data_IF_396880732933
#
_entry.id   IF_396880732933
#
_cell.length_a   1.000
_cell.length_b   1.000
_cell.length_c   1.000
_cell.angle_alpha   90.00
_cell.angle_beta   90.00
_cell.angle_gamma   90.00
#
_symmetry.space_group_name_H-M   'P 1'
#
loop_
_entity.id
_entity.type
_entity.pdbx_description
1 polymer ?
#
# COMPACT_ATOMS: atom_id res chain seq x y z
N UNK A 1 -6.60 21.22 -7.19
CA UNK A 1 -6.45 19.79 -7.44
C UNK A 1 -6.43 18.50 -6.16
N UNK A 2 -7.25 17.90 -5.61
CA UNK A 2 -6.67 17.32 -4.59
C UNK A 2 -6.46 16.01 -4.82
N UNK A 3 -5.25 15.43 -4.46
CA UNK A 3 -4.42 14.61 -4.77
C UNK A 3 -5.03 13.13 -4.05
N UNK A 4 -6.23 12.38 -4.81
CA UNK A 4 -6.55 11.53 -4.21
C UNK A 4 -5.69 9.85 -4.10
N UNK A 5 -5.47 9.73 -2.54
CA UNK A 5 -4.18 8.36 -2.69
C UNK A 5 -5.43 7.69 -2.71
N UNK A 6 -5.28 6.41 -4.00
CA UNK A 6 -6.19 5.25 -3.84
C UNK A 6 -5.88 3.93 -3.29
N UNK A 7 -6.23 3.56 -2.20
CA UNK A 7 -6.03 2.11 -1.74
C UNK A 7 -6.52 1.04 -1.41
N UNK A 8 -5.64 0.10 -1.93
CA UNK A 8 -6.29 -1.23 -2.29
C UNK A 8 -5.65 -2.30 -1.62
N UNK A 9 -6.37 -2.93 -1.04
CA UNK A 9 -6.34 -4.12 -0.16
C UNK A 9 -5.35 -5.58 -0.63
N UNK A 10 -4.34 -6.03 -0.06
CA UNK A 10 -3.57 -7.15 -0.86
C UNK A 10 -4.40 -8.19 -0.51
N UNK A 11 -4.94 -8.50 0.40
CA UNK A 11 -5.70 -9.72 0.66
C UNK A 11 -7.20 -10.30 0.07
N UNK A 12 -7.99 -8.85 0.18
CA UNK A 12 -9.08 -8.76 -0.01
C UNK A 12 -9.94 -8.14 -1.56
N UNK A 13 -8.51 -7.19 -1.93
CA UNK A 13 -8.40 -6.10 -2.77
C UNK A 13 -9.61 -5.46 -2.68
N UNK A 14 -10.14 -5.03 -1.84
CA UNK A 14 -10.84 -4.16 -1.51
C UNK A 14 -10.73 -2.87 -1.44
N UNK A 15 -11.41 -1.51 -1.61
CA UNK A 15 -11.38 -0.07 -1.34
C UNK A 15 -11.45 0.22 -0.13
N UNK A 16 -12.41 -0.35 0.17
CA UNK A 16 -12.60 0.36 1.63
C UNK A 16 -11.71 0.26 2.73
N UNK A 17 -11.54 1.39 3.44
CA UNK A 17 -10.74 1.39 4.53
C UNK A 17 -10.98 2.27 5.81
N UNK A 18 -10.73 2.18 6.86
CA UNK A 18 -10.62 2.94 8.10
C UNK A 18 -9.31 3.63 8.40
N UNK A 19 -9.05 4.99 8.80
CA UNK A 19 -7.93 5.26 8.88
C UNK A 19 -7.65 5.02 10.70
N UNK A 20 -6.87 4.79 11.25
CA UNK A 20 -6.73 5.40 13.07
C UNK A 20 -4.83 5.32 13.10
N UNK A 21 -5.46 5.94 14.23
CA UNK A 21 -3.71 6.79 14.63
C UNK A 21 -3.18 5.25 15.24
N UNK A 22 -3.71 3.94 15.85
CA UNK A 22 -3.12 2.96 16.60
C UNK A 22 -3.03 1.63 15.67
N UNK A 23 -3.38 2.17 14.22
CA UNK A 23 -3.02 1.40 13.39
C UNK A 23 -1.52 1.81 12.20
N UNK A 24 -1.00 2.74 12.83
CA UNK A 24 0.00 4.18 12.13
C UNK A 24 1.29 2.94 12.62
N UNK A 25 2.10 2.47 11.71
CA UNK A 25 3.37 2.09 12.08
C UNK A 25 4.44 2.12 10.68
N UNK A 26 5.84 1.93 10.66
CA UNK A 26 6.44 1.95 9.65
C UNK A 26 5.65 1.82 8.02
N UNK A 27 5.46 0.21 8.16
CA UNK A 27 4.65 -0.41 7.45
C UNK A 27 3.21 0.23 6.72
N UNK A 28 2.94 0.62 7.55
CA UNK A 28 1.55 1.15 7.41
C UNK A 28 1.84 3.40 8.07
N UNK A 29 2.29 4.16 7.07
CA UNK A 29 2.85 5.12 7.69
C UNK A 29 1.06 6.26 8.15
N UNK A 30 -0.10 5.42 6.71
CA UNK A 30 -1.09 6.20 6.94
C UNK A 30 -2.44 5.75 8.21
N UNK A 31 -1.75 4.48 8.37
CA UNK A 31 -2.85 3.85 9.55
C UNK A 31 -4.14 3.20 8.41
N UNK A 32 -4.50 3.37 7.70
CA UNK A 32 -4.75 2.49 6.52
C UNK A 32 -5.03 1.24 6.52
N UNK A 33 -6.79 0.86 7.36
CA UNK A 33 -6.89 -0.76 7.10
C UNK A 33 -7.98 -1.03 6.36
N UNK A 34 -8.19 -2.16 5.91
CA UNK A 34 -9.00 -2.58 5.25
C UNK A 34 -10.65 -2.76 6.48
N UNK A 35 -11.61 -2.19 5.69
CA UNK A 35 -12.79 -2.54 6.68
C UNK A 35 -13.13 -3.88 6.89
N UNK A 36 -13.02 -4.82 6.22
CA UNK A 36 -13.64 -6.43 5.65
C UNK A 36 -12.56 -7.00 6.30
N UNK A 37 -11.20 -6.86 6.18
CA UNK A 37 -10.03 -8.18 6.40
C UNK A 37 -9.05 -7.67 7.52
N UNK A 38 -9.04 -6.54 7.63
CA UNK A 38 -8.38 -5.42 8.51
C UNK A 38 -6.91 -5.73 8.18
N UNK A 39 -6.62 -6.09 7.24
CA UNK A 39 -5.07 -6.12 6.54
C UNK A 39 -5.09 -5.01 5.95
N UNK A 40 -3.68 -4.16 6.21
CA UNK A 40 -3.09 -3.08 5.51
C UNK A 40 -3.02 -2.36 4.94
N UNK A 41 -3.62 -1.26 4.14
CA UNK A 41 -3.76 -1.13 2.78
C UNK A 41 -2.69 -0.42 1.86
N UNK A 42 -2.60 -1.03 0.98
CA UNK A 42 -1.24 -0.58 -0.16
C UNK A 42 -2.23 0.54 -1.23
N UNK A 43 -0.72 1.72 -1.30
CA UNK A 43 -1.34 2.24 -2.14
C UNK A 43 -0.86 2.01 -3.74
N UNK A 44 -1.58 2.81 -4.71
CA UNK A 44 -0.86 2.22 -6.17
C UNK A 44 0.34 2.36 -6.61
N UNK A 45 0.90 3.73 -6.51
CA UNK A 45 2.10 4.14 -6.24
C UNK A 45 3.13 3.03 -5.64
N UNK A 46 3.36 2.85 -4.42
CA UNK A 46 4.01 1.52 -3.70
C UNK A 46 4.00 0.43 -4.81
N UNK A 47 2.60 0.15 -5.46
CA UNK A 47 3.08 -0.66 -6.42
C UNK A 47 3.60 -0.81 -7.31
N UNK A 48 3.77 0.33 -7.96
CA UNK A 48 4.80 0.55 -9.30
C UNK A 48 6.05 1.09 -8.63
N UNK A 49 6.45 1.26 -7.40
CA UNK A 49 7.44 1.46 -7.32
C UNK A 49 7.94 0.20 -6.49
N UNK A 50 7.55 -0.44 -6.47
CA UNK A 50 8.26 -1.68 -5.46
C UNK A 50 8.38 -2.94 -7.11
N UNK A 51 7.25 -2.63 -7.96
CA UNK A 51 7.95 -3.33 -9.50
C UNK A 51 9.34 -2.52 -10.39
N UNK A 52 9.52 -1.25 -9.68
CA UNK A 52 10.86 -0.66 -10.18
C UNK A 52 12.15 -1.22 -9.42
N UNK A 53 11.96 -1.32 -8.28
CA UNK A 53 12.41 -2.03 -7.07
C UNK A 53 13.19 -3.55 -7.77
N UNK A 54 12.16 -4.16 -8.23
CA UNK A 54 12.30 -5.48 -8.89
C UNK A 54 13.43 -5.71 -9.94
N UNK A 55 13.40 -4.81 -10.92
CA UNK A 55 13.92 -4.73 -12.04
C UNK A 55 14.98 -4.10 -12.22
N UNK A 56 15.41 -3.15 -11.02
CA UNK A 56 16.97 -2.84 -10.75
C UNK A 56 17.54 -4.30 -10.18
N UNK A 57 17.10 -4.80 -9.12
CA UNK A 57 17.94 -6.05 -8.80
C UNK A 57 17.95 -6.62 -9.70
N UNK A 58 17.12 -7.76 -10.47
CA UNK A 58 17.99 -8.37 -11.85
C UNK A 58 18.84 -7.75 -12.90
N UNK A 59 18.99 -6.46 -12.99
CA UNK A 59 19.91 -5.84 -13.83
C UNK A 59 21.11 -6.24 -13.50
N UNK A 60 21.59 -5.65 -11.93
CA UNK A 60 22.75 -5.77 -11.23
C UNK A 60 23.00 -7.25 -11.22
N UNK A 61 22.32 -8.29 -11.49
CA UNK A 61 22.93 -9.97 -11.44
C UNK A 61 23.48 -10.45 -13.17
N UNK A 62 23.97 -9.66 -13.75
CA UNK A 62 24.38 -10.05 -14.84
C UNK A 62 26.00 -9.05 -14.99
#
# INVERSE_FOLDING_TARGET
MTSYIHFRCPCCHGSQYRTSVFDVSEKNPLGAKCIFCKSSMITLDHLAAARQAQSHVTEYRK
#
